data_IF_546125479751
#
_entry.id   IF_546125479751
#
_cell.length_a   1.000
_cell.length_b   1.000
_cell.length_c   1.000
_cell.angle_alpha   90.00
_cell.angle_beta   90.00
_cell.angle_gamma   90.00
#
_symmetry.space_group_name_H-M   'P 1'
#
loop_
_entity.id
_entity.type
_entity.pdbx_description
1 polymer ?
#
# COMPACT_ATOMS: atom_id res chain seq x y z
N UNK A 1 -10.88 -7.86 18.20
CA UNK A 1 -10.43 -7.88 19.12
C UNK A 1 -8.90 -8.49 20.14
N UNK A 2 -7.82 -8.30 19.40
CA UNK A 2 -7.13 -8.09 19.88
C UNK A 2 -6.02 -6.88 20.36
N UNK A 3 -6.64 -5.68 19.78
CA UNK A 3 -6.54 -4.53 20.20
C UNK A 3 -7.09 -3.97 21.09
N UNK A 4 -8.84 -4.29 21.27
CA UNK A 4 -9.16 -4.41 22.28
C UNK A 4 -8.85 -5.39 24.01
N UNK A 5 -8.29 -6.14 23.42
CA UNK A 5 -7.73 -6.74 25.10
C UNK A 5 -6.50 -6.41 25.32
N UNK A 6 -5.61 -5.63 24.02
CA UNK A 6 -4.59 -5.49 24.53
C UNK A 6 -4.50 -3.97 25.34
N UNK A 7 -4.88 -2.80 25.10
CA UNK A 7 -6.03 -1.86 25.45
C UNK A 7 -6.36 -1.88 27.02
N UNK A 8 -7.50 -3.12 27.26
CA UNK A 8 -7.73 -3.22 28.14
C UNK A 8 -6.60 -3.85 29.62
N UNK A 9 -5.99 -5.03 29.12
CA UNK A 9 -4.40 -5.30 30.02
C UNK A 9 -3.75 -4.00 30.17
N UNK A 10 -3.32 -3.07 29.35
CA UNK A 10 -1.80 -2.56 29.63
C UNK A 10 -2.74 -0.85 29.76
N UNK A 11 -3.90 -0.76 30.02
CA UNK A 11 -4.58 0.76 29.71
C UNK A 11 -3.94 1.52 29.03
N UNK A 12 -3.32 1.49 28.03
CA UNK A 12 -3.11 2.24 26.99
C UNK A 12 -2.85 1.78 25.34
N UNK A 13 -3.50 2.62 24.54
CA UNK A 13 -3.70 3.04 23.54
C UNK A 13 -3.14 3.34 22.33
N UNK A 14 -1.66 2.43 22.61
CA UNK A 14 -0.71 2.35 22.15
C UNK A 14 -0.29 2.31 20.20
N UNK A 15 -0.94 1.41 20.13
CA UNK A 15 -1.47 0.63 18.75
C UNK A 15 -2.71 1.21 18.03
N UNK A 16 -3.68 2.00 18.57
CA UNK A 16 -4.25 2.47 17.90
C UNK A 16 -4.21 3.08 16.70
N UNK A 17 -3.08 3.58 15.76
CA UNK A 17 -2.98 3.91 14.82
C UNK A 17 -2.86 3.29 13.66
N UNK A 18 -3.06 1.96 14.07
CA UNK A 18 -3.28 0.89 13.09
C UNK A 18 -4.59 0.84 12.80
N UNK A 19 -5.57 1.05 13.48
CA UNK A 19 -6.76 1.13 13.36
C UNK A 19 -7.35 2.25 11.66
N UNK A 20 -6.16 3.07 11.69
CA UNK A 20 -6.51 4.40 10.98
C UNK A 20 -5.41 3.69 9.53
N UNK A 21 -4.18 3.52 10.08
CA UNK A 21 -3.85 3.19 8.54
C UNK A 21 -4.11 1.96 8.18
N UNK A 22 -4.87 0.72 8.83
CA UNK A 22 -5.83 -0.25 7.85
C UNK A 22 -7.18 0.32 7.26
N UNK A 23 -7.36 1.79 8.10
CA UNK A 23 -8.79 2.48 7.17
C UNK A 23 -8.05 2.99 5.99
N UNK A 24 -6.92 3.91 6.04
CA UNK A 24 -6.44 3.91 4.41
C UNK A 24 -6.02 2.86 3.49
N UNK A 25 -5.88 1.37 4.33
CA UNK A 25 -5.89 0.47 3.34
C UNK A 25 -6.86 0.21 2.14
N UNK A 26 -8.16 0.44 2.82
CA UNK A 26 -9.26 0.54 2.47
C UNK A 26 -10.07 1.01 1.16
N UNK A 27 -8.84 2.65 1.49
CA UNK A 27 -9.44 3.22 0.07
C UNK A 27 -8.70 2.88 -1.47
N UNK A 28 -7.66 2.47 -1.29
CA UNK A 28 -7.60 2.39 -2.71
C UNK A 28 -8.32 0.64 -3.02
N UNK A 29 -8.36 0.02 -1.59
CA UNK A 29 -9.90 -1.17 -2.06
C UNK A 29 -10.92 -0.60 -2.77
N UNK A 30 -11.86 -0.06 -2.32
CA UNK A 30 -13.11 0.90 -2.72
C UNK A 30 -12.84 1.30 -3.96
N UNK A 31 -11.68 1.92 -4.51
CA UNK A 31 -11.62 2.61 -6.01
C UNK A 31 -11.14 1.47 -6.90
N UNK A 32 -10.73 0.15 -6.62
CA UNK A 32 -10.34 -0.26 -7.44
C UNK A 32 -11.61 -1.46 -7.54
N UNK A 33 -12.60 -1.30 -6.79
CA UNK A 33 -13.98 -1.91 -6.75
C UNK A 33 -14.70 -0.83 -7.74
N UNK A 34 -14.78 0.22 -7.59
CA UNK A 34 -15.22 1.51 -8.40
C UNK A 34 -15.10 1.03 -10.04
N UNK A 35 -13.29 1.02 -10.01
CA UNK A 35 -13.45 0.98 -11.51
C UNK A 35 -13.43 -0.99 -12.05
N UNK A 36 -13.71 -2.07 -11.54
CA UNK A 36 -14.31 -3.34 -12.11
C UNK A 36 -15.92 -2.95 -12.33
N UNK A 37 -16.59 -2.49 -11.13
CA UNK A 37 -17.77 -2.39 -11.85
C UNK A 37 -18.50 -1.48 -12.71
N UNK A 38 -17.61 -0.58 -12.61
CA UNK A 38 -18.53 1.03 -13.41
C UNK A 38 -17.10 1.11 -14.57
N UNK A 39 -16.07 0.77 -15.23
CA UNK A 39 -15.13 1.32 -16.03
C UNK A 39 -15.66 1.35 -17.89
N UNK A 40 -16.79 0.43 -18.11
CA UNK A 40 -17.71 0.31 -19.51
C UNK A 40 -18.15 1.64 -19.26
N UNK A 41 -18.94 2.12 -18.30
CA UNK A 41 -19.65 3.27 -18.30
C UNK A 41 -19.19 4.40 -18.06
N UNK A 42 -17.73 4.80 -17.67
CA UNK A 42 -16.83 5.89 -16.87
C UNK A 42 -16.54 6.49 -18.69
N UNK A 43 -16.61 7.73 -18.59
CA UNK A 43 -15.51 8.41 -19.66
C UNK A 43 -14.02 8.67 -19.60
N UNK A 44 -13.17 7.84 -20.68
CA UNK A 44 -12.18 7.88 -20.75
C UNK A 44 -11.00 9.02 -19.15
N UNK A 45 -11.55 10.45 -19.39
CA UNK A 45 -11.10 11.29 -18.24
C UNK A 45 -11.64 10.75 -16.82
N UNK A 46 -13.38 9.84 -16.42
CA UNK A 46 -13.04 9.47 -15.19
C UNK A 46 -12.69 8.73 -14.71
N UNK A 47 -12.24 7.68 -16.05
CA UNK A 47 -11.17 6.50 -15.57
C UNK A 47 -10.53 6.93 -15.01
N UNK A 48 -9.34 7.53 -15.80
CA UNK A 48 -7.86 8.39 -15.60
C UNK A 48 -7.99 9.20 -14.56
N UNK A 49 -8.88 9.59 -14.02
CA UNK A 49 -9.19 10.53 -12.59
C UNK A 49 -9.11 9.15 -11.58
N UNK A 50 -10.07 8.43 -11.44
CA UNK A 50 -9.92 7.12 -10.76
C UNK A 50 -8.93 6.45 -10.21
N UNK A 51 -8.15 6.18 -11.47
CA UNK A 51 -7.12 5.11 -11.55
C UNK A 51 -5.73 6.12 -10.66
N UNK A 52 -5.65 7.30 -10.87
CA UNK A 52 -4.92 8.33 -10.28
C UNK A 52 -5.03 8.24 -8.74
N UNK A 53 -6.34 8.38 -8.50
CA UNK A 53 -6.59 8.72 -7.26
C UNK A 53 -6.23 7.17 -6.28
N UNK A 54 -6.55 6.23 -7.13
CA UNK A 54 -5.94 4.91 -6.56
C UNK A 54 -4.51 4.95 -6.23
N UNK A 55 -4.00 5.09 -7.85
CA UNK A 55 -2.09 4.65 -7.51
C UNK A 55 -1.88 5.91 -6.49
N UNK A 56 -2.57 6.91 -6.07
CA UNK A 56 -2.14 7.69 -5.01
C UNK A 56 -2.57 7.31 -3.67
N UNK A 57 -3.28 6.59 -3.78
CA UNK A 57 -3.90 6.09 -2.08
C UNK A 57 -3.20 4.71 -2.31
N UNK A 58 -2.56 3.85 -3.39
CA UNK A 58 -2.26 2.19 -3.17
C UNK A 58 -1.25 1.96 -2.44
N UNK A 59 0.01 2.89 -1.91
CA UNK A 59 1.19 2.54 -1.32
C UNK A 59 0.60 2.61 0.34
N UNK A 60 -0.58 3.63 0.90
CA UNK A 60 -1.32 2.99 2.31
C UNK A 60 -1.53 2.07 2.33
N UNK A 61 -1.60 0.74 1.26
CA UNK A 61 -2.12 -0.69 1.86
C UNK A 61 -0.88 -1.16 2.26
N UNK A 62 0.27 -1.20 1.35
CA UNK A 62 1.35 -1.93 1.97
C UNK A 62 1.86 -1.22 2.67
N UNK A 63 1.98 0.28 3.12
CA UNK A 63 2.41 0.78 3.89
C UNK A 63 2.50 0.22 5.37
N UNK A 64 1.37 -0.37 5.60
CA UNK A 64 1.29 -0.84 7.07
C UNK A 64 2.48 -2.06 7.74
N UNK A 65 3.06 -2.25 6.15
CA UNK A 65 4.18 -3.30 6.87
C UNK A 65 5.45 -3.17 8.15
N UNK A 66 5.06 -1.93 7.45
CA UNK A 66 6.68 -0.39 8.03
C UNK A 66 5.82 -0.56 9.46
N UNK A 67 5.16 -1.22 9.99
CA UNK A 67 4.43 -0.84 11.42
C UNK A 67 5.10 -1.47 12.55
N UNK A 68 5.89 -2.59 11.77
CA UNK A 68 6.53 -3.58 12.62
C UNK A 68 7.51 -2.75 13.23
N UNK A 69 8.21 -1.85 12.59
CA UNK A 69 9.02 -0.89 13.43
C UNK A 69 8.91 -0.06 15.06
N UNK A 70 7.39 -0.29 15.22
CA UNK A 70 7.00 0.10 16.08
C UNK A 70 6.96 -1.23 17.51
N UNK A 71 7.52 -2.48 16.87
CA UNK A 71 7.10 -3.81 17.84
C UNK A 71 8.45 -3.31 19.19
N UNK A 72 8.38 -3.36 20.11
CA UNK A 72 8.80 -2.88 21.20
C UNK A 72 8.62 -3.67 22.51
N UNK A 73 9.43 -4.44 22.70
CA UNK A 73 9.59 -5.38 24.77
C UNK A 73 8.43 -3.85 25.68
N UNK A 74 7.67 -3.93 26.07
CA UNK A 74 7.01 -3.31 26.94
C UNK A 74 6.58 -4.07 27.98
N UNK A 75 7.02 -2.97 29.38
CA UNK A 75 6.52 -4.20 30.55
C UNK A 75 4.99 -4.50 30.67
N UNK A 76 4.82 -5.54 31.22
CA UNK A 76 3.27 -6.18 31.50
C UNK A 76 2.30 -6.55 30.21
N UNK A 77 3.63 -6.54 28.79
CA UNK A 77 2.36 -7.30 27.63
C UNK A 77 3.64 -8.61 27.49
N UNK A 78 3.76 -9.22 26.62
CA UNK A 78 4.71 -10.12 25.65
C UNK A 78 4.80 -9.90 24.47
N UNK A 79 6.07 -9.98 24.48
CA UNK A 79 6.66 -8.98 23.04
C UNK A 79 5.46 -9.90 21.78
N UNK A 80 5.34 -10.98 22.16
CA UNK A 80 5.10 -12.05 20.40
C UNK A 80 3.48 -11.28 20.96
N UNK A 81 2.70 -11.40 21.94
CA UNK A 81 1.39 -10.57 21.35
C UNK A 81 1.00 -9.39 20.69
N UNK A 82 2.30 -8.70 20.90
CA UNK A 82 2.12 -7.15 20.37
C UNK A 82 2.24 -7.88 18.59
N UNK A 83 3.58 -8.65 18.41
CA UNK A 83 3.87 -8.81 16.92
C UNK A 83 2.38 -9.91 16.49
N UNK A 84 1.59 -10.71 17.25
CA UNK A 84 0.31 -11.00 16.30
C UNK A 84 -0.67 -10.02 16.17
N UNK A 85 -0.70 -9.35 17.06
CA UNK A 85 -1.51 -8.06 16.82
C UNK A 85 -1.07 -7.37 15.97
N UNK A 86 0.11 -6.78 15.38
CA UNK A 86 0.87 -5.92 14.78
C UNK A 86 0.59 -6.65 13.15
N UNK A 87 1.21 -7.91 12.69
CA UNK A 87 1.32 -8.87 12.06
C UNK A 87 -0.32 -9.06 12.01
N UNK A 88 -1.60 -9.31 12.38
CA UNK A 88 -2.75 -9.31 12.18
C UNK A 88 -3.15 -7.87 11.50
N UNK A 89 -3.01 -6.71 11.34
CA UNK A 89 -3.40 -5.96 10.64
C UNK A 89 -2.23 -5.87 9.49
N UNK A 90 -0.87 -6.28 9.65
CA UNK A 90 -0.19 -6.26 7.72
C UNK A 90 -0.68 -7.11 7.25
N UNK A 91 -1.31 -8.23 7.49
CA UNK A 91 -1.67 -9.16 6.78
C UNK A 91 -3.07 -9.08 6.09
N UNK A 92 -4.29 -7.88 6.87
CA UNK A 92 -5.19 -7.78 6.44
C UNK A 92 -5.01 -6.41 5.13
N UNK A 93 -3.96 -5.58 5.56
CA UNK A 93 -3.61 -4.25 4.41
C UNK A 93 -2.68 -4.87 3.35
N UNK A 94 -1.69 -6.26 3.55
CA UNK A 94 -1.77 -6.48 2.45
C UNK A 94 -2.81 -7.67 1.63
N UNK A 95 -3.49 -8.20 2.17
CA UNK A 95 -4.76 -8.72 1.35
C UNK A 95 -5.43 -7.43 0.53
N UNK A 96 -5.90 -6.56 1.18
CA UNK A 96 -6.03 -5.24 0.75
C UNK A 96 -5.79 -4.85 -0.71
N UNK A 97 -4.19 -4.74 -0.46
CA UNK A 97 -3.05 -4.38 -1.15
C UNK A 97 -3.61 -5.03 -2.57
N UNK A 98 -3.70 -6.55 -2.51
CA UNK A 98 -3.26 -7.61 -3.67
C UNK A 98 -4.33 -7.80 -4.26
N UNK A 99 -5.47 -7.19 -3.71
CA UNK A 99 -7.08 -7.74 -3.94
C UNK A 99 -7.14 -6.89 -5.05
N UNK A 100 -7.12 -5.59 -4.77
CA UNK A 100 -6.85 -4.14 -4.93
C UNK A 100 -6.04 -3.80 -6.45
N UNK A 101 -4.95 -4.13 -6.13
CA UNK A 101 -3.76 -4.51 -7.52
C UNK A 101 -4.56 -5.76 -8.45
N UNK A 102 -4.84 -7.21 -7.96
CA UNK A 102 -5.71 -8.22 -9.23
C UNK A 102 -6.91 -7.28 -9.75
N UNK A 103 -7.55 -6.66 -9.18
CA UNK A 103 -8.76 -5.96 -9.76
C UNK A 103 -8.65 -5.17 -10.91
N UNK A 104 -7.08 -4.32 -10.87
CA UNK A 104 -6.83 -2.87 -11.68
C UNK A 104 -5.94 -3.44 -12.81
N UNK A 105 -5.02 -4.51 -12.41
CA UNK A 105 -4.83 -5.54 -13.58
C UNK A 105 -5.64 -5.88 -14.25
N UNK A 106 -6.49 -6.80 -13.85
CA UNK A 106 -7.87 -7.20 -14.76
C UNK A 106 -8.68 -6.16 -15.60
N UNK A 107 -9.13 -4.88 -15.39
CA UNK A 107 -9.12 -3.74 -15.99
C UNK A 107 -8.36 -3.38 -16.92
N UNK A 108 -6.94 -3.55 -16.88
CA UNK A 108 -5.93 -2.45 -17.44
C UNK A 108 -5.48 -4.05 -18.98
N UNK A 109 -6.10 -5.25 -18.47
CA UNK A 109 -5.51 -6.36 -19.46
C UNK A 109 -6.80 -5.94 -20.09
N UNK A 110 -7.97 -5.75 -20.26
CA UNK A 110 -9.18 -5.47 -21.17
C UNK A 110 -8.79 -4.24 -22.27
N UNK A 111 -8.17 -3.17 -21.58
CA UNK A 111 -7.64 -1.81 -22.72
C UNK A 111 -6.06 -2.14 -23.13
N UNK A 112 -5.36 -3.22 -22.53
CA UNK A 112 -4.19 -2.65 -22.66
C UNK A 112 -3.55 -4.74 -23.02
N UNK A 113 -2.06 -4.73 -23.91
CA UNK A 113 -1.90 -5.66 -24.52
C UNK A 113 -1.09 -6.60 -22.65
N UNK A 114 -0.95 -7.74 -22.56
CA UNK A 114 -0.32 -8.46 -21.32
C UNK A 114 1.36 -7.38 -21.01
N UNK A 115 1.71 -7.19 -21.73
CA UNK A 115 3.37 -6.88 -21.49
C UNK A 115 3.07 -5.33 -20.88
N UNK A 116 2.08 -4.60 -21.40
CA UNK A 116 1.72 -3.30 -20.93
C UNK A 116 1.15 -3.27 -19.29
N UNK A 117 0.09 -4.44 -19.67
CA UNK A 117 -0.36 -4.29 -17.98
C UNK A 117 0.84 -4.93 -17.08
N UNK A 118 1.57 -5.53 -17.61
CA UNK A 118 2.48 -6.04 -16.70
C UNK A 118 3.57 -5.16 -16.18
N UNK A 119 3.89 -4.20 -17.16
CA UNK A 119 4.64 -2.92 -16.44
C UNK A 119 4.27 -2.02 -16.15
N UNK A 120 2.80 -1.71 -16.23
CA UNK A 120 2.04 -0.93 -15.15
C UNK A 120 1.87 -1.19 -14.16
N UNK A 121 1.59 -2.93 -13.49
CA UNK A 121 1.86 -3.46 -12.37
C UNK A 121 3.43 -2.83 -11.46
N UNK A 122 4.12 -3.22 -12.17
CA UNK A 122 5.67 -3.51 -11.88
C UNK A 122 5.90 -1.94 -11.42
N UNK A 123 5.24 -0.86 -12.15
CA UNK A 123 5.80 -0.01 -12.39
C UNK A 123 4.65 0.73 -10.94
N UNK A 124 3.50 0.23 -10.98
CA UNK A 124 2.56 0.70 -9.55
C UNK A 124 3.59 0.24 -8.41
N UNK A 125 3.88 -0.95 -8.37
CA UNK A 125 4.88 -1.56 -7.11
C UNK A 125 5.73 -0.56 -6.52
N UNK A 126 6.67 -0.46 -7.36
CA UNK A 126 7.81 0.28 -7.26
C UNK A 126 7.60 1.83 -6.94
N UNK A 127 6.40 2.54 -7.59
CA UNK A 127 6.03 3.71 -6.90
C UNK A 127 5.44 3.26 -5.48
N UNK A 128 5.12 2.66 -4.91
CA UNK A 128 4.52 2.11 -3.70
C UNK A 128 5.84 2.02 -3.20
N UNK A 129 7.24 1.61 -3.29
CA UNK A 129 7.87 1.62 -2.53
C UNK A 129 8.79 2.43 -2.34
N UNK A 130 8.77 3.50 -3.42
CA UNK A 130 8.41 5.06 -2.91
C UNK A 130 7.88 5.93 -1.97
N UNK A 131 6.25 5.44 -2.43
CA UNK A 131 5.64 6.15 -1.40
C UNK A 131 5.52 5.99 0.03
N UNK A 132 6.18 4.50 0.04
CA UNK A 132 6.62 3.96 1.24
C UNK A 132 7.54 4.58 2.76
N UNK A 133 8.47 5.09 0.76
CA UNK A 133 9.72 5.99 1.83
C UNK A 133 9.27 7.41 2.07
N UNK A 134 8.40 8.00 1.36
CA UNK A 134 8.00 9.59 1.92
C UNK A 134 6.88 9.37 2.76
N UNK A 135 5.95 8.40 3.26
CA UNK A 135 5.21 8.15 3.98
C UNK A 135 6.44 7.97 5.25
N UNK A 136 6.82 7.02 5.61
CA UNK A 136 7.76 7.09 6.78
C UNK A 136 9.29 7.74 7.01
N UNK A 137 10.20 8.26 5.72
CA UNK A 137 10.81 8.56 6.37
C UNK A 137 10.20 10.54 6.36
N UNK A 138 9.60 11.06 5.00
CA UNK A 138 8.87 12.60 5.48
C UNK A 138 8.01 12.67 5.59
N UNK A 139 7.86 11.64 6.14
CA UNK A 139 6.38 11.89 6.63
C UNK A 139 4.98 12.39 6.23
N UNK A 140 5.06 12.27 4.56
CA UNK A 140 4.02 12.88 3.98
C UNK A 140 2.84 11.86 3.63
N UNK A 141 1.48 12.35 3.47
CA UNK A 141 0.96 11.54 3.28
C UNK A 141 0.23 11.69 2.16
N UNK A 142 -0.75 10.49 1.46
CA UNK A 142 -1.09 10.54 0.15
C UNK A 142 -2.05 12.27 -0.32
N UNK A 143 -2.77 12.82 0.67
CA UNK A 143 -3.63 13.53 0.55
C UNK A 143 -2.89 14.94 0.75
N UNK A 144 -1.71 15.38 1.20
CA UNK A 144 -1.26 16.16 1.26
C UNK A 144 -0.46 16.65 -0.31
N UNK A 145 -0.41 15.71 -1.49
CA UNK A 145 -0.31 16.13 -2.33
C UNK A 145 -1.50 16.74 -3.29
N UNK A 146 -2.70 16.83 -2.55
CA UNK A 146 -3.79 17.67 -3.43
C UNK A 146 -4.06 18.82 -2.61
N UNK A 147 -3.37 19.10 -1.06
CA UNK A 147 -3.54 20.07 -0.17
C UNK A 147 -2.38 21.21 0.26
N UNK A 148 -1.09 20.63 -0.10
CA UNK A 148 0.16 21.19 -0.25
C UNK A 148 0.92 20.77 -1.14
N UNK A 149 0.49 21.05 -2.72
CA UNK A 149 1.29 20.11 -3.72
C UNK A 149 2.53 21.01 -4.34
N UNK A 150 2.96 21.84 -3.76
CA UNK A 150 4.05 22.67 -4.11
C UNK A 150 5.30 22.71 -3.34
N UNK A 151 4.83 22.37 -1.63
CA UNK A 151 5.62 21.96 -1.02
C UNK A 151 6.04 20.44 -1.14
N UNK A 152 5.41 19.51 -1.42
CA UNK A 152 5.14 18.21 -1.34
C UNK A 152 6.16 17.95 -2.55
N UNK A 153 6.00 18.47 -3.79
CA UNK A 153 7.18 18.64 -4.90
C UNK A 153 8.18 19.20 -4.46
N UNK A 154 8.41 20.09 -3.90
CA UNK A 154 9.89 20.78 -3.57
C UNK A 154 10.75 20.00 -2.65
N UNK A 155 10.01 19.51 -1.77
CA UNK A 155 10.68 18.55 -0.70
C UNK A 155 10.86 16.88 -1.71
N UNK A 156 9.98 16.37 -2.47
CA UNK A 156 10.59 15.33 -3.32
C UNK A 156 11.94 15.71 -4.06
N UNK A 157 11.97 16.92 -4.84
CA UNK A 157 12.81 16.93 -5.35
C UNK A 157 14.25 17.58 -4.45
N UNK A 158 14.26 18.03 -3.62
CA UNK A 158 15.31 18.11 -2.28
C UNK A 158 15.90 16.90 -2.02
N UNK A 159 14.90 16.23 -1.79
CA UNK A 159 14.88 14.31 -1.72
C UNK A 159 16.02 13.60 -2.48
N UNK A 160 15.45 13.89 -3.85
CA UNK A 160 16.25 13.57 -4.94
C UNK A 160 17.26 13.65 -5.13
N UNK A 161 17.67 15.06 -5.14
CA UNK A 161 19.02 15.92 -5.40
C UNK A 161 19.66 16.05 -4.27
N UNK A 162 19.30 15.36 -3.12
CA UNK A 162 20.83 14.63 -2.00
C UNK A 162 21.14 14.07 -2.27
N UNK A 163 22.46 13.62 -2.60
CA UNK A 163 23.15 12.47 -2.78
C UNK A 163 23.06 11.40 -1.41
N UNK A 164 23.25 12.06 -0.30
CA UNK A 164 23.70 11.14 0.78
C UNK A 164 22.26 10.58 1.59
N UNK A 165 20.73 11.03 0.72
CA UNK A 165 19.43 10.52 0.92
C UNK A 165 19.36 9.43 -0.28
N UNK A 166 20.17 9.41 -1.25
CA UNK A 166 19.79 8.58 -2.77
C UNK A 166 19.94 7.09 -2.01
N UNK A 167 20.89 6.60 -1.37
CA UNK A 167 21.05 4.96 -1.17
C UNK A 167 20.00 5.04 -0.26
N UNK A 168 19.46 5.62 0.19
CA UNK A 168 18.34 5.08 1.31
C UNK A 168 16.52 4.94 0.67
N UNK A 169 16.77 6.15 -0.52
CA UNK A 169 15.45 6.47 -1.02
C UNK A 169 15.61 4.80 -1.92
N UNK A 170 16.47 4.58 -2.85
CA UNK A 170 16.94 3.64 -3.49
C UNK A 170 16.72 2.47 -2.83
N UNK A 171 17.28 2.49 -1.82
CA UNK A 171 17.17 0.85 -1.14
C UNK A 171 15.79 0.72 -0.31
N UNK A 172 14.93 1.68 -0.04
CA UNK A 172 13.43 1.53 0.67
C UNK A 172 12.99 1.66 -1.23
N UNK A 173 13.02 2.06 -1.80
CA UNK A 173 11.93 1.87 -2.66
C UNK A 173 11.82 0.51 -3.78
N UNK A 174 13.69 0.05 -4.05
CA UNK A 174 13.48 -1.01 -4.66
C UNK A 174 13.05 -2.05 -3.91
N UNK A 175 13.59 -2.35 -2.45
CA UNK A 175 13.46 -3.23 -1.33
C UNK A 175 12.18 -3.48 -1.15
N UNK A 176 11.47 -2.50 -1.09
CA UNK A 176 9.74 -2.85 -0.77
C UNK A 176 9.31 -3.13 -2.10
N UNK A 177 9.54 -2.41 -3.60
CA UNK A 177 9.10 -2.85 -4.55
C UNK A 177 9.63 -4.40 -5.03
N UNK A 178 10.78 -4.56 -4.92
CA UNK A 178 11.20 -5.96 -5.23
C UNK A 178 9.89 -6.90 -4.26
N UNK A 179 9.71 -6.82 -2.98
CA UNK A 179 9.01 -7.65 -1.81
C UNK A 179 7.90 -8.02 -2.69
N UNK A 180 6.88 -6.68 -2.89
CA UNK A 180 6.01 -6.26 -3.17
C UNK A 180 5.38 -6.81 -4.53
N UNK A 181 6.53 -7.26 -5.31
CA UNK A 181 6.42 -7.35 -6.86
C UNK A 181 6.53 -8.99 -6.58
N UNK A 182 7.19 -9.60 -5.96
CA UNK A 182 7.22 -11.08 -5.62
C UNK A 182 5.81 -11.77 -4.98
N UNK A 183 5.42 -10.94 -4.00
CA UNK A 183 4.06 -11.80 -3.35
C UNK A 183 2.87 -11.17 -4.13
N UNK A 184 2.81 -10.16 -5.00
CA UNK A 184 1.88 -10.08 -5.57
C UNK A 184 1.95 -11.28 -6.92
N UNK A 185 2.75 -11.34 -7.46
CA UNK A 185 3.31 -12.56 -8.46
C UNK A 185 2.89 -13.89 -8.12
N UNK A 186 3.32 -14.10 -7.06
CA UNK A 186 3.30 -15.40 -5.61
C UNK A 186 1.18 -15.16 -6.03
N UNK A 187 0.83 -14.23 -5.40
CA UNK A 187 -0.83 -13.91 -5.19
C UNK A 187 -1.24 -14.41 -6.54
N UNK A 188 -1.11 -13.37 -7.58
CA UNK A 188 -1.97 -13.61 -9.28
C UNK A 188 -1.45 -15.37 -9.39
N UNK A 189 -0.17 -15.92 -9.55
CA UNK A 189 -0.57 -17.02 -10.10
C UNK A 189 -1.23 -18.28 -9.29
N UNK A 190 -1.31 -17.74 -7.68
CA UNK A 190 -2.43 -18.42 -7.32
C UNK A 190 -3.55 -18.62 -7.55
N UNK A 191 -4.20 -17.28 -7.99
CA UNK A 191 -5.59 -17.10 -7.58
C UNK A 191 -6.00 -17.21 -9.68
N UNK A 192 -4.79 -17.27 -10.63
CA UNK A 192 -5.29 -17.58 -11.92
C UNK A 192 -5.23 -19.67 -12.02
N UNK A 193 -4.42 -19.84 -11.38
CA UNK A 193 -4.59 -21.38 -10.88
C UNK A 193 -6.11 -22.18 -10.59
N UNK A 194 -6.60 -21.50 -10.11
CA UNK A 194 -7.73 -21.74 -9.78
C UNK A 194 -9.16 -22.39 -10.96
N UNK A 195 -8.80 -20.78 -11.99
CA UNK A 195 -9.84 -20.56 -13.12
C UNK A 195 -9.16 -21.79 -14.27
N UNK A 196 -8.11 -22.10 -14.17
CA UNK A 196 -8.20 -23.28 -15.12
C UNK A 196 -8.06 -24.75 -14.57
N UNK A 197 -8.77 -24.93 -13.56
CA UNK A 197 -9.28 -26.26 -12.97
C UNK A 197 -11.17 -26.36 -13.21
N UNK A 198 -11.66 -25.24 -13.48
CA UNK A 198 -12.91 -25.02 -13.83
C UNK A 198 -13.14 -25.10 -15.75
#
# INVERSE_FOLDING_TARGET
MLLISRVYISGNITYAFLIWNLFLAWIPFLLSRVLVEKHSEFSKIKLVLIFSAWLLFFPNAPYIITDLIHLKQKSGIPLWFDLILIFSFIWNGLVLAFLSLLEVHQVILEYCSQSISWFTISLTLLLSGFGIYLGRFERWNSWDLAFHPLSFVENVMNSICNPELLPRIAGVTFGFGMLLFVAYFTFYQLANSRKNLE
#
